data_IF_390753665929
#
_entry.id   IF_390753665929
#
_cell.length_a   1.000
_cell.length_b   1.000
_cell.length_c   1.000
_cell.angle_alpha   90.00
_cell.angle_beta   90.00
_cell.angle_gamma   90.00
#
_symmetry.space_group_name_H-M   'P 1'
#
loop_
_entity.id
_entity.type
_entity.pdbx_description
1 polymer ?
#
# COMPACT_ATOMS: atom_id res chain seq x y z
N UNK A 1 3.73 -14.18 5.02
CA UNK A 1 3.47 -14.14 3.60
C UNK A 1 2.59 -12.83 3.31
N UNK A 2 3.06 -11.60 3.16
CA UNK A 2 2.17 -10.62 2.91
C UNK A 2 1.20 -10.61 1.70
N UNK A 3 0.07 -9.96 1.31
CA UNK A 3 -0.91 -9.85 0.78
C UNK A 3 -0.28 -9.53 -0.53
N UNK A 4 0.70 -8.15 -0.40
CA UNK A 4 1.41 -7.76 -1.64
C UNK A 4 2.56 -8.39 -2.21
N UNK A 5 3.40 -9.58 -1.57
CA UNK A 5 4.17 -10.09 -2.04
C UNK A 5 3.30 -11.44 -3.08
N UNK A 6 2.44 -11.74 -2.84
CA UNK A 6 1.56 -12.70 -3.38
C UNK A 6 1.16 -12.16 -4.71
N UNK A 7 1.16 -10.71 -4.44
CA UNK A 7 0.41 -10.56 -5.76
C UNK A 7 1.43 -10.11 -6.94
N UNK A 8 3.00 -9.74 -5.94
CA UNK A 8 3.92 -9.64 -6.94
C UNK A 8 4.37 -11.03 -7.67
N UNK A 9 4.32 -12.02 -7.12
CA UNK A 9 4.50 -13.15 -7.54
C UNK A 9 3.70 -13.73 -8.53
N UNK A 10 2.70 -13.49 -8.26
CA UNK A 10 1.71 -14.02 -9.36
C UNK A 10 1.81 -13.29 -10.87
N UNK A 11 2.10 -11.74 -10.94
CA UNK A 11 2.59 -10.30 -11.85
C UNK A 11 3.63 -11.15 -12.58
N UNK A 12 4.92 -11.39 -11.64
CA UNK A 12 6.32 -12.12 -12.28
C UNK A 12 6.10 -13.62 -12.73
N UNK A 13 5.24 -14.64 -12.29
CA UNK A 13 5.10 -15.54 -13.02
C UNK A 13 3.95 -15.37 -13.99
N UNK A 14 2.99 -14.40 -14.24
CA UNK A 14 2.57 -14.41 -16.01
C UNK A 14 3.28 -13.42 -16.80
N UNK A 15 4.12 -13.04 -16.55
CA UNK A 15 4.97 -12.11 -17.33
C UNK A 15 5.78 -13.08 -18.06
N UNK A 16 6.49 -13.68 -16.84
CA UNK A 16 7.32 -15.06 -17.73
C UNK A 16 6.81 -15.99 -18.95
N UNK A 17 5.42 -16.22 -18.09
CA UNK A 17 4.64 -17.08 -19.02
C UNK A 17 4.06 -16.85 -20.71
N UNK A 18 4.09 -15.14 -20.22
CA UNK A 18 3.27 -14.44 -21.11
C UNK A 18 4.99 -14.12 -22.48
N UNK A 19 5.94 -14.05 -22.15
CA UNK A 19 6.68 -12.89 -22.96
C UNK A 19 8.09 -13.56 -22.78
N UNK A 20 7.95 -14.69 -22.16
CA UNK A 20 9.37 -15.98 -22.31
C UNK A 20 10.79 -14.47 -21.62
N UNK A 21 10.65 -13.45 -21.26
CA UNK A 21 11.63 -12.64 -20.81
C UNK A 21 11.53 -12.21 -18.85
N UNK A 22 12.58 -12.34 -18.54
CA UNK A 22 12.57 -11.39 -17.02
C UNK A 22 12.78 -10.16 -17.06
N UNK A 23 12.70 -9.46 -18.00
CA UNK A 23 13.23 -7.56 -18.20
C UNK A 23 11.82 -7.09 -18.09
N UNK A 24 11.78 -6.59 -17.03
CA UNK A 24 10.40 -5.31 -16.94
C UNK A 24 10.50 -4.45 -17.79
N UNK A 25 11.96 -4.02 -18.24
CA UNK A 25 11.79 -2.82 -19.02
C UNK A 25 11.15 -3.06 -20.34
N UNK A 26 10.86 -4.24 -20.51
CA UNK A 26 9.81 -4.77 -22.31
C UNK A 26 8.44 -4.02 -21.86
N UNK A 27 8.01 -4.64 -21.05
CA UNK A 27 6.22 -4.80 -20.93
C UNK A 27 5.87 -2.97 -20.64
N UNK A 28 6.57 -2.40 -20.04
CA UNK A 28 6.14 -0.95 -19.57
C UNK A 28 4.82 -0.96 -18.51
N UNK A 29 4.95 -2.35 -18.20
CA UNK A 29 3.85 -2.62 -17.38
C UNK A 29 4.03 -1.63 -15.54
N UNK A 30 3.34 -1.85 -14.93
CA UNK A 30 3.21 -1.05 -14.02
C UNK A 30 3.37 -1.73 -12.37
N UNK A 31 4.47 -1.93 -11.98
CA UNK A 31 4.47 -2.74 -10.88
C UNK A 31 2.99 -2.85 -10.07
N UNK A 32 2.67 -3.71 -9.55
CA UNK A 32 0.86 -3.70 -8.86
C UNK A 32 1.21 -3.49 -7.80
N UNK A 33 2.49 -3.72 -6.98
CA UNK A 33 2.27 -3.05 -5.33
C UNK A 33 2.51 -1.56 -5.48
N UNK A 34 3.53 -0.66 -6.52
CA UNK A 34 3.16 0.18 -6.54
C UNK A 34 2.24 0.99 -6.87
N UNK A 35 0.64 0.36 -8.18
CA UNK A 35 -0.52 0.85 -8.42
C UNK A 35 -1.19 0.74 -7.38
N UNK A 36 -1.41 -0.40 -6.17
CA UNK A 36 -1.95 -0.45 -4.92
C UNK A 36 -1.37 0.43 -4.19
N UNK A 37 -0.36 0.95 -4.00
CA UNK A 37 0.08 1.90 -2.97
C UNK A 37 -0.53 3.65 -3.02
N UNK A 38 0.07 3.60 -5.04
CA UNK A 38 -0.80 4.69 -5.67
C UNK A 38 -1.94 5.05 -5.05
N UNK A 39 -2.85 4.16 -5.45
CA UNK A 39 -4.65 4.27 -5.20
C UNK A 39 -4.16 4.00 -3.70
N UNK A 40 -4.11 3.58 -2.98
CA UNK A 40 -4.41 3.67 -1.50
C UNK A 40 -4.38 4.49 -0.57
N UNK A 41 -3.25 5.21 -1.67
CA UNK A 41 -2.56 6.90 -0.78
C UNK A 41 -3.55 8.03 -1.72
N UNK A 42 -4.34 7.67 -2.57
CA UNK A 42 -5.13 8.89 -3.42
C UNK A 42 -6.19 8.83 -2.68
N UNK A 43 -6.81 7.70 -2.47
CA UNK A 43 -7.51 7.23 -1.79
C UNK A 43 -7.68 8.38 -0.43
N UNK A 44 -6.82 7.53 0.64
CA UNK A 44 -6.04 8.00 2.13
C UNK A 44 -6.37 9.80 2.40
N UNK A 45 -5.54 10.36 1.20
CA UNK A 45 -5.82 11.91 0.88
C UNK A 45 -7.12 12.49 0.50
N UNK A 46 -7.57 11.53 0.17
CA UNK A 46 -9.11 12.66 -0.41
C UNK A 46 -9.71 12.31 0.77
N UNK A 47 -9.63 11.56 1.37
CA UNK A 47 -10.26 11.03 3.09
C UNK A 47 -10.26 11.97 3.61
N UNK A 48 -8.66 12.49 4.29
CA UNK A 48 -8.21 12.96 5.09
C UNK A 48 -8.38 14.82 4.75
N UNK A 49 -8.36 14.99 3.77
CA UNK A 49 -8.72 16.55 3.17
C UNK A 49 -10.51 16.98 3.41
N UNK A 50 -11.62 16.16 3.28
CA UNK A 50 -12.80 16.09 3.66
C UNK A 50 -13.41 16.39 4.85
N UNK A 51 -13.79 17.46 5.01
CA UNK A 51 -13.96 18.12 6.43
C UNK A 51 -16.16 17.10 6.66
N UNK A 52 -16.28 16.52 5.49
CA UNK A 52 -17.39 16.53 6.04
C UNK A 52 -18.43 15.74 6.62
N UNK A 53 -17.61 15.22 7.71
CA UNK A 53 -17.87 14.69 8.50
C UNK A 53 -18.92 13.15 8.66
N UNK A 54 -18.21 12.46 7.61
CA UNK A 54 -18.84 11.14 6.59
C UNK A 54 -17.88 10.16 7.51
N UNK A 55 -18.26 9.24 7.41
CA UNK A 55 -18.03 7.68 8.07
C UNK A 55 -16.81 7.45 7.46
N UNK A 56 -16.31 8.09 6.14
CA UNK A 56 -14.85 7.74 5.66
C UNK A 56 -13.61 8.00 6.55
N UNK A 57 -13.65 9.01 7.54
CA UNK A 57 -12.53 9.40 8.45
C UNK A 57 -12.95 8.49 9.76
N UNK A 58 -13.85 7.88 9.76
CA UNK A 58 -14.02 6.79 11.38
C UNK A 58 -13.87 5.48 10.68
N UNK A 59 -13.88 4.93 9.40
CA UNK A 59 -13.11 3.72 8.57
C UNK A 59 -11.57 3.91 8.64
N UNK A 60 -11.46 4.61 8.38
CA UNK A 60 -9.64 4.73 8.39
C UNK A 60 -9.19 5.27 9.63
N UNK A 61 -10.40 5.82 10.50
CA UNK A 61 -8.94 5.52 12.21
C UNK A 61 -9.51 4.28 12.70
N UNK A 62 -10.59 3.36 12.10
CA UNK A 62 -11.36 2.36 12.78
C UNK A 62 -10.34 1.15 13.23
N UNK A 63 -10.43 1.15 14.90
CA UNK A 63 -9.94 0.03 15.05
C UNK A 63 -10.77 -1.07 15.38
N UNK A 64 -10.38 -2.41 14.71
CA UNK A 64 -11.02 -3.59 14.81
C UNK A 64 -10.69 -4.34 16.19
N UNK A 65 -11.85 -4.03 17.43
CA UNK A 65 -11.41 -4.45 18.89
C UNK A 65 -10.79 -4.39 19.69
N UNK A 66 -11.01 -4.24 20.71
CA UNK A 66 -10.34 -3.67 22.59
C UNK A 66 -9.40 -5.23 22.59
N UNK A 67 -10.05 -6.22 22.20
CA UNK A 67 -9.17 -7.84 22.51
C UNK A 67 -8.12 -8.29 21.79
N UNK A 68 -7.57 -9.12 22.56
CA UNK A 68 -6.40 -9.91 22.27
C UNK A 68 -6.54 -11.11 21.02
N UNK A 69 -5.57 -10.70 19.55
CA UNK A 69 -6.16 -12.09 18.66
C UNK A 69 -5.06 -13.03 18.64
N UNK A 70 -5.70 -14.18 18.04
CA UNK A 70 -4.59 -15.36 17.64
C UNK A 70 -3.29 -15.03 17.11
N UNK A 71 -2.50 -15.83 17.83
CA UNK A 71 -1.11 -15.69 16.93
C UNK A 71 -0.97 -15.81 15.62
N UNK A 72 0.11 -14.84 14.78
CA UNK A 72 0.39 -15.11 13.16
C UNK A 72 -1.05 -14.15 12.54
N UNK A 73 -1.78 -13.12 13.20
CA UNK A 73 -2.42 -12.11 12.64
C UNK A 73 -2.50 -11.24 12.77
N UNK A 74 -1.51 -10.05 12.41
CA UNK A 74 -1.26 -8.87 12.97
C UNK A 74 -2.41 -7.98 12.96
N UNK A 75 -2.40 -7.15 14.02
CA UNK A 75 -3.31 -6.02 13.74
C UNK A 75 -3.11 -4.96 12.82
N UNK A 76 -2.57 -5.37 11.61
CA UNK A 76 -2.78 -3.96 10.18
C UNK A 76 -4.12 -3.57 10.25
N UNK A 77 -3.76 -2.20 10.47
CA UNK A 77 -4.59 -0.66 10.25
C UNK A 77 -4.32 -0.89 8.95
N UNK A 78 -5.64 0.11 8.38
CA UNK A 78 -5.11 0.41 6.93
C UNK A 78 -4.84 1.89 7.07
N UNK A 79 -4.14 2.43 8.10
CA UNK A 79 -3.14 3.55 8.48
C UNK A 79 -1.63 3.36 8.94
N UNK A 80 -1.88 1.96 8.81
CA UNK A 80 0.08 1.22 9.53
C UNK A 80 0.67 1.11 8.07
N UNK A 81 -0.06 0.88 6.95
CA UNK A 81 0.39 0.67 5.36
C UNK A 81 0.86 2.19 4.88
N UNK A 82 0.22 3.42 5.21
CA UNK A 82 0.29 4.86 4.96
C UNK A 82 1.40 5.28 6.13
N UNK A 83 0.92 4.71 7.12
CA UNK A 83 2.37 5.36 8.04
C UNK A 83 4.12 4.93 8.15
N UNK A 84 3.84 3.44 7.39
CA UNK A 84 5.14 3.15 7.18
C UNK A 84 5.52 4.08 5.76
N UNK A 85 4.99 4.54 5.08
CA UNK A 85 5.61 5.23 3.94
C UNK A 85 5.48 6.87 4.00
N UNK A 86 4.55 7.10 4.46
CA UNK A 86 4.42 8.26 4.56
C UNK A 86 4.57 9.17 6.00
N UNK A 87 4.82 8.36 6.50
CA UNK A 87 5.53 8.65 8.34
C UNK A 87 4.02 8.88 8.68
N UNK A 88 4.54 9.50 10.58
CA UNK A 88 3.55 9.53 11.76
C UNK A 88 2.36 10.96 11.13
N UNK A 89 2.93 11.57 10.37
CA UNK A 89 2.63 12.81 9.85
C UNK A 89 1.82 13.14 8.87
N UNK A 90 1.74 11.60 7.90
CA UNK A 90 1.06 11.44 6.91
C UNK A 90 -0.08 12.05 6.77
N UNK A 91 -0.76 12.59 7.50
CA UNK A 91 -2.15 13.70 7.43
C UNK A 91 -2.09 15.13 6.96
N UNK A 92 -1.09 15.56 7.42
CA UNK A 92 -0.20 16.79 7.11
C UNK A 92 0.23 16.84 5.67
N UNK A 93 1.14 15.55 5.57
CA UNK A 93 1.76 15.97 3.99
C UNK A 93 0.39 15.18 2.79
N UNK A 94 -0.50 14.42 3.28
CA UNK A 94 -2.01 14.59 2.50
C UNK A 94 -2.52 15.72 2.18
N UNK A 95 -2.43 16.69 3.12
CA UNK A 95 -2.98 18.22 2.10
C UNK A 95 -2.14 18.64 1.22
N UNK A 96 -1.05 18.53 0.81
CA UNK A 96 -0.47 18.47 -0.65
C UNK A 96 -0.55 17.58 -1.43
N UNK A 97 -1.74 18.04 -2.28
CA UNK A 97 -1.66 17.11 -3.77
C UNK A 97 -0.77 17.04 -4.71
N UNK A 98 0.31 17.65 -4.69
CA UNK A 98 1.50 17.14 -5.34
C UNK A 98 2.27 16.22 -4.80
N UNK A 99 2.25 15.96 -3.69
CA UNK A 99 2.52 14.70 -2.95
C UNK A 99 2.27 13.36 -3.50
N UNK A 100 2.98 12.58 -4.37
CA UNK A 100 3.26 11.41 -4.73
C UNK A 100 3.97 10.76 -3.41
N UNK A 101 3.95 9.56 -2.55
CA UNK A 101 4.41 8.97 -1.88
C UNK A 101 5.31 8.34 -3.15
N UNK A 102 6.42 8.62 -2.78
CA UNK A 102 7.73 7.07 -2.84
C UNK A 102 6.74 5.80 -2.63
N UNK A 103 6.57 5.24 -3.69
CA UNK A 103 5.88 4.21 -3.99
C UNK A 103 7.52 2.34 -3.98
N UNK A 104 8.49 3.08 -3.66
CA UNK A 104 9.51 2.44 -3.79
C UNK A 104 9.85 2.11 -2.61
N UNK A 105 9.14 2.06 -1.34
CA UNK A 105 9.46 1.80 0.09
C UNK A 105 8.63 0.96 0.46
N UNK A 106 7.45 0.38 -0.45
CA UNK A 106 6.00 -0.10 0.25
C UNK A 106 6.39 -1.74 0.22
N UNK A 107 7.89 -1.87 0.02
CA UNK A 107 8.42 -3.49 0.41
C UNK A 107 10.00 -3.02 -0.10
N UNK A 108 10.83 -2.57 1.53
CA UNK A 108 12.25 -2.96 0.80
C UNK A 108 12.80 -4.46 -0.06
N UNK A 109 13.47 -4.99 -0.63
CA UNK A 109 13.85 -6.04 -1.48
C UNK A 109 14.12 -6.36 -0.02
N UNK A 110 12.96 -8.05 -0.11
CA UNK A 110 13.57 -8.95 0.83
C UNK A 110 14.94 -9.27 -0.10
N UNK A 111 15.72 -8.65 0.74
CA UNK A 111 17.76 -8.87 0.49
C UNK A 111 17.27 -10.49 0.85
N UNK A 112 17.26 -11.16 -0.38
CA UNK A 112 17.35 -12.53 -0.45
C UNK A 112 18.97 -13.05 0.07
N UNK A 113 18.81 -13.69 1.14
CA UNK A 113 20.63 -14.31 1.38
C UNK A 113 19.88 -15.76 0.76
#
# INVERSE_FOLDING_TARGET
MGLIRRLRVTQRAMERAMLGVSLRNRTRVTDIAQRVAKLKWQWAGHIARRTDGRWGLKVLEWRPRTGKRSVGRPQTRWTDDIRRVAGSRWRQAAQDRSLELPTKDLCPAVDVN
#
